data_IF_201337683644
#
_entry.id   IF_201337683644
#
_cell.length_a   1.000
_cell.length_b   1.000
_cell.length_c   1.000
_cell.angle_alpha   90.00
_cell.angle_beta   90.00
_cell.angle_gamma   90.00
#
_symmetry.space_group_name_H-M   'P 1'
#
loop_
_entity.id
_entity.type
_entity.pdbx_description
1 polymer ?
#
# COMPACT_ATOMS: atom_id res chain seq x y z
N UNK A 1 -7.22 -10.74 -25.83
CA UNK A 1 -5.69 -9.55 -25.48
C UNK A 1 -6.08 -8.23 -25.71
N UNK A 2 -6.68 -7.86 -27.01
CA UNK A 2 -6.69 -6.57 -27.04
C UNK A 2 -7.17 -5.46 -26.36
N UNK A 3 -8.35 -5.68 -25.19
CA UNK A 3 -8.93 -4.63 -24.30
C UNK A 3 -8.06 -4.70 -23.49
N UNK A 4 -7.12 -5.14 -22.62
CA UNK A 4 -6.38 -5.34 -21.83
C UNK A 4 -5.32 -4.25 -21.94
N UNK A 5 -4.60 -4.57 -23.30
CA UNK A 5 -3.64 -3.56 -23.86
C UNK A 5 -4.12 -2.59 -23.91
N UNK A 6 -5.30 -2.19 -24.66
CA UNK A 6 -5.83 -0.87 -24.84
C UNK A 6 -5.75 -0.04 -23.33
N UNK A 7 -6.10 -0.51 -22.21
CA UNK A 7 -6.57 -0.03 -21.06
C UNK A 7 -4.99 0.07 -20.48
N UNK A 8 -3.93 -0.94 -20.40
CA UNK A 8 -2.86 -0.66 -19.88
C UNK A 8 -2.07 0.18 -20.41
N UNK A 9 -2.23 0.79 -21.91
CA UNK A 9 -1.84 2.14 -22.21
C UNK A 9 -2.36 3.52 -21.77
N UNK A 10 -3.42 3.87 -21.18
CA UNK A 10 -3.86 4.08 -20.49
C UNK A 10 -4.03 4.61 -18.93
N UNK A 11 -3.59 4.02 -18.44
CA UNK A 11 -3.05 3.61 -17.04
C UNK A 11 -1.52 3.69 -16.94
N UNK A 12 -0.89 4.69 -15.39
CA UNK A 12 0.46 5.16 -15.24
C UNK A 12 1.51 3.55 -15.85
N UNK A 13 2.09 3.17 -16.00
CA UNK A 13 3.26 2.26 -16.12
C UNK A 13 2.59 1.21 -16.21
N UNK A 14 0.85 1.22 -17.11
CA UNK A 14 0.94 -0.01 -17.57
C UNK A 14 0.04 -0.59 -16.35
N UNK A 15 -0.06 0.19 -15.58
CA UNK A 15 -1.25 -0.34 -13.85
C UNK A 15 -2.38 -0.19 -14.06
N UNK A 16 -3.32 -0.88 -14.65
CA UNK A 16 -4.71 -1.10 -15.42
C UNK A 16 -5.69 -1.57 -14.20
N UNK A 17 -6.91 -1.25 -13.71
CA UNK A 17 -7.31 -2.05 -12.30
C UNK A 17 -7.43 -3.50 -12.24
N UNK A 18 -6.84 -3.76 -11.30
CA UNK A 18 -6.48 -5.25 -10.67
C UNK A 18 -7.35 -5.46 -9.76
N UNK A 19 -7.75 -6.76 -9.77
CA UNK A 19 -8.02 -7.30 -7.97
C UNK A 19 -7.49 -7.46 -6.84
N UNK A 20 -7.34 -6.91 -6.14
CA UNK A 20 -6.47 -7.41 -5.07
C UNK A 20 -6.95 -8.44 -4.03
N UNK A 21 -8.84 -8.15 -3.53
CA UNK A 21 -9.30 -8.95 -2.41
C UNK A 21 -11.08 -8.88 -3.03
N UNK A 22 -11.52 -10.11 -3.03
CA UNK A 22 -12.95 -10.22 -2.80
C UNK A 22 -13.42 -10.64 -1.88
N UNK A 23 -13.85 -9.35 -1.63
CA UNK A 23 -15.03 -9.77 0.37
C UNK A 23 -15.80 -10.92 0.08
N UNK A 24 -14.96 -11.77 0.92
CA UNK A 24 -15.61 -13.21 1.41
C UNK A 24 -17.44 -13.44 1.61
N UNK A 25 -18.24 -12.42 1.81
CA UNK A 25 -19.32 -12.49 2.67
C UNK A 25 -20.01 -11.50 1.42
N UNK A 26 -19.72 -10.32 1.27
CA UNK A 26 -20.24 -9.57 0.69
C UNK A 26 -19.92 -9.14 -1.33
N UNK A 27 -19.17 -10.33 -1.62
CA UNK A 27 -18.39 -10.27 -2.75
C UNK A 27 -18.07 -8.84 -3.04
N UNK A 28 -18.09 -7.71 -2.52
CA UNK A 28 -17.19 -6.54 -3.37
C UNK A 28 -16.41 -6.62 -3.13
N UNK A 29 -15.41 -6.03 -4.48
CA UNK A 29 -14.11 -6.15 -5.21
C UNK A 29 -12.90 -4.94 -4.73
N UNK A 30 -12.27 -5.29 -4.29
CA UNK A 30 -11.05 -4.43 -3.67
C UNK A 30 -10.32 -4.12 -4.86
N UNK A 31 -10.07 -2.80 -5.74
CA UNK A 31 -9.04 -3.08 -7.20
C UNK A 31 -7.49 -2.22 -6.83
N UNK A 32 -6.67 -2.51 -7.44
CA UNK A 32 -5.40 -1.28 -7.16
C UNK A 32 -5.43 -0.99 -8.55
N UNK A 33 -4.67 0.16 -9.07
CA UNK A 33 -4.51 0.72 -10.26
C UNK A 33 -3.16 1.52 -9.88
N UNK A 34 -2.50 1.86 -11.18
CA UNK A 34 -2.03 3.16 -11.68
C UNK A 34 -2.99 4.85 -11.99
N UNK A 35 -3.06 5.96 -11.93
CA UNK A 35 -4.06 6.83 -12.43
C UNK A 35 -3.82 6.94 -13.84
N UNK A 36 -5.01 7.27 -14.03
CA UNK A 36 -5.43 7.33 -15.94
C UNK A 36 -4.53 8.54 -16.43
N UNK A 37 -4.33 8.24 -17.62
CA UNK A 37 -3.46 9.13 -18.10
C UNK A 37 -4.21 10.36 -19.06
N UNK A 38 -4.98 10.87 -18.06
CA UNK A 38 -6.09 11.69 -18.67
C UNK A 38 -5.37 13.04 -18.84
N UNK A 39 -4.51 13.34 -18.73
CA UNK A 39 -3.95 14.72 -18.60
C UNK A 39 -4.38 16.12 -18.54
N UNK A 40 -3.86 17.33 -19.18
CA UNK A 40 -5.20 18.16 -19.07
C UNK A 40 -6.06 18.83 -19.90
N UNK A 41 -6.02 18.11 -20.77
CA UNK A 41 -7.39 18.09 -21.89
C UNK A 41 -8.27 17.09 -21.24
N UNK A 42 -7.95 16.59 -20.17
CA UNK A 42 -9.51 15.16 -20.04
C UNK A 42 -9.26 13.93 -21.04
N UNK A 43 -8.56 13.38 -21.73
CA UNK A 43 -8.36 12.23 -22.39
C UNK A 43 -8.96 11.34 -21.99
N UNK A 44 -9.88 11.04 -22.57
CA UNK A 44 -10.85 9.61 -22.33
C UNK A 44 -10.40 8.63 -22.95
N UNK A 45 -10.95 7.38 -22.14
CA UNK A 45 -10.68 6.18 -22.64
C UNK A 45 -11.70 5.26 -22.16
N UNK A 46 -12.29 4.69 -23.59
CA UNK A 46 -13.45 3.79 -23.55
C UNK A 46 -13.61 2.38 -23.50
N UNK A 47 -12.29 2.11 -23.26
CA UNK A 47 -12.16 0.48 -22.74
C UNK A 47 -11.69 1.15 -21.05
N UNK A 48 -11.21 1.68 -20.95
CA UNK A 48 -10.47 1.69 -18.82
C UNK A 48 -12.26 2.00 -18.48
N UNK A 49 -13.26 3.13 -18.93
CA UNK A 49 -14.87 3.36 -18.68
C UNK A 49 -15.39 2.05 -18.66
N UNK A 50 -15.00 1.43 -19.79
CA UNK A 50 -15.90 -0.07 -20.14
C UNK A 50 -15.60 -1.38 -18.72
N UNK A 51 -14.12 -1.09 -18.45
CA UNK A 51 -13.56 -1.46 -17.58
C UNK A 51 -14.14 -1.97 -16.19
N UNK A 52 -14.06 -0.25 -15.60
CA UNK A 52 -14.92 0.03 -14.42
C UNK A 52 -16.44 -0.61 -14.12
N UNK A 53 -17.15 0.01 -15.80
CA UNK A 53 -18.56 -0.14 -15.64
C UNK A 53 -18.86 -1.84 -15.74
N UNK A 54 -17.67 -3.60 -16.03
CA UNK A 54 -17.82 -4.35 -15.78
C UNK A 54 -17.54 -5.05 -14.16
N UNK A 55 -16.97 -4.51 -13.62
CA UNK A 55 -16.81 -4.49 -12.11
C UNK A 55 -18.34 -3.91 -11.77
N UNK A 56 -19.18 -3.04 -11.87
CA UNK A 56 -20.49 -2.95 -11.41
C UNK A 56 -21.21 -3.50 -11.68
N UNK A 57 -21.45 -4.52 -13.08
CA UNK A 57 -22.42 -4.85 -13.46
C UNK A 57 -22.11 -6.53 -13.13
N UNK A 58 -20.80 -6.72 -13.12
CA UNK A 58 -20.77 -8.51 -12.28
C UNK A 58 -20.75 -8.46 -10.86
N UNK A 59 -20.68 -7.36 -10.04
CA UNK A 59 -21.10 -7.47 -8.79
C UNK A 59 -22.45 -6.74 -8.23
N UNK A 60 -23.46 -6.71 -9.61
CA UNK A 60 -24.31 -6.72 -9.14
C UNK A 60 -25.08 -5.28 -8.61
N UNK A 61 -24.50 -4.44 -8.13
CA UNK A 61 -24.51 -2.98 -8.21
C UNK A 61 -24.35 -1.50 -8.99
N UNK A 62 -25.23 -0.44 -8.50
CA UNK A 62 -24.89 0.70 -9.54
C UNK A 62 -23.90 1.63 -8.77
N UNK A 63 -23.15 1.40 -7.98
CA UNK A 63 -22.39 2.36 -7.29
C UNK A 63 -21.04 1.63 -7.05
N UNK A 64 -19.82 2.76 -7.29
CA UNK A 64 -18.48 2.07 -6.73
C UNK A 64 -17.70 3.51 -6.34
N UNK A 65 -16.89 2.78 -5.78
CA UNK A 65 -15.87 4.29 -5.57
C UNK A 65 -14.35 3.82 -5.49
N UNK A 66 -14.17 5.66 -6.09
CA UNK A 66 -13.06 5.51 -6.79
C UNK A 66 -11.98 6.07 -5.28
N UNK A 67 -11.09 5.78 -4.52
CA UNK A 67 -10.18 6.18 -3.33
C UNK A 67 -9.09 6.69 -4.08
N UNK A 68 -8.54 7.78 -4.28
CA UNK A 68 -7.40 8.43 -4.89
C UNK A 68 -6.58 8.99 -3.40
N UNK A 69 -5.21 7.99 -3.21
CA UNK A 69 -4.55 8.17 -2.20
C UNK A 69 -4.17 9.66 -1.99
N UNK A 70 -4.13 10.75 -3.41
CA UNK A 70 -3.91 11.70 -3.05
C UNK A 70 -4.33 13.40 -2.76
N UNK A 71 -3.61 14.28 -2.62
CA UNK A 71 -4.07 15.58 -2.40
C UNK A 71 -4.55 16.07 -3.77
N UNK A 72 -5.59 17.05 -3.61
CA UNK A 72 -6.17 17.51 -5.13
C UNK A 72 -4.99 18.55 -5.87
N UNK A 73 -4.21 18.90 -5.21
CA UNK A 73 -3.06 19.54 -5.66
C UNK A 73 -2.45 18.80 -5.58
N UNK A 74 -1.91 17.48 -5.66
CA UNK A 74 -0.55 16.99 -5.82
C UNK A 74 -1.01 16.11 -7.39
N UNK A 75 -2.79 15.96 -6.92
CA UNK A 75 -3.42 14.98 -8.68
C UNK A 75 -3.34 16.02 -9.64
N UNK A 76 -3.36 17.25 -9.91
CA UNK A 76 -3.63 18.66 -10.41
C UNK A 76 -1.57 18.83 -10.94
N UNK A 77 -0.98 18.45 -10.15
CA UNK A 77 0.68 18.28 -10.66
C UNK A 77 1.11 17.49 -11.38
N UNK A 78 0.10 16.06 -11.25
CA UNK A 78 0.20 14.90 -11.90
C UNK A 78 -0.36 15.15 -13.08
N UNK A 79 -1.54 16.12 -13.36
CA UNK A 79 -2.59 15.79 -14.34
C UNK A 79 -1.80 16.82 -15.39
N UNK A 80 -1.00 17.94 -15.37
CA UNK A 80 -0.08 18.59 -15.74
C UNK A 80 1.37 17.99 -16.66
N UNK A 81 1.53 16.96 -16.25
CA UNK A 81 2.49 16.21 -16.54
C UNK A 81 1.81 14.55 -17.46
N UNK A 82 0.81 14.66 -17.89
CA UNK A 82 -0.01 13.46 -18.34
C UNK A 82 -1.02 12.37 -17.56
N UNK A 83 -0.69 12.49 -16.59
CA UNK A 83 -1.37 11.64 -15.40
C UNK A 83 -2.67 12.06 -15.27
N UNK A 84 -3.06 12.26 -14.24
CA UNK A 84 -4.84 12.73 -13.56
C UNK A 84 -5.23 11.94 -12.72
N UNK A 85 -6.72 12.30 -12.91
CA UNK A 85 -7.96 11.77 -12.63
C UNK A 85 -9.22 11.54 -12.92
N UNK A 86 -10.22 10.48 -12.81
CA UNK A 86 -10.77 9.84 -13.87
C UNK A 86 -12.02 11.42 -13.88
N UNK A 87 -12.19 11.40 -15.84
CA UNK A 87 -13.54 12.45 -15.89
C UNK A 87 -14.84 11.41 -15.07
N UNK A 88 -15.26 11.66 -13.74
CA UNK A 88 -16.70 11.22 -13.27
C UNK A 88 -17.35 11.37 -14.03
N UNK A 89 -17.78 11.74 -15.09
CA UNK A 89 -19.35 11.94 -15.88
C UNK A 89 -19.40 10.88 -16.85
N UNK A 90 -17.89 10.64 -16.86
CA UNK A 90 -17.72 9.45 -18.20
C UNK A 90 -17.79 7.63 -17.40
N UNK A 91 -17.54 8.08 -16.09
CA UNK A 91 -17.52 6.60 -15.25
C UNK A 91 -18.62 6.34 -14.87
N UNK A 92 -19.90 6.39 -15.27
CA UNK A 92 -20.76 5.87 -14.63
C UNK A 92 -21.21 5.18 -13.72
N UNK A 93 -22.09 5.24 -12.13
CA UNK A 93 -22.06 5.08 -11.45
C UNK A 93 -20.74 4.70 -10.21
N UNK A 94 -19.58 5.92 -10.70
CA UNK A 94 -18.14 5.59 -9.59
C UNK A 94 -18.40 7.10 -9.39
N UNK A 95 -18.25 7.22 -8.39
CA UNK A 95 -17.62 8.44 -7.63
C UNK A 95 -16.50 8.13 -6.84
N UNK A 96 -15.80 9.76 -7.44
CA UNK A 96 -14.22 9.69 -6.42
C UNK A 96 -14.28 10.32 -5.05
N UNK A 97 -13.37 10.21 -4.29
CA UNK A 97 -12.83 10.45 -3.31
C UNK A 97 -11.86 10.77 -2.70
N UNK A 98 -10.79 12.03 -2.70
CA UNK A 98 -9.79 12.16 -2.15
C UNK A 98 -9.43 12.08 -0.70
N UNK A 99 -8.62 11.21 -0.83
CA UNK A 99 -8.15 10.32 0.66
C UNK A 99 -6.82 11.62 1.41
N UNK A 100 -6.53 12.48 0.71
CA UNK A 100 -5.48 13.60 1.34
C UNK A 100 -3.88 12.91 1.56
N UNK A 101 -4.06 12.13 1.37
CA UNK A 101 -2.46 11.73 2.40
C UNK A 101 -0.80 11.94 1.44
N UNK A 102 -0.30 12.29 2.91
CA UNK A 102 0.96 12.93 2.29
C UNK A 102 1.44 12.08 1.30
N UNK A 103 2.46 12.60 0.17
CA UNK A 103 2.67 12.07 -0.45
C UNK A 103 4.21 11.31 -0.35
N UNK A 104 4.33 10.20 -0.54
CA UNK A 104 5.90 8.93 -0.09
C UNK A 104 6.93 10.27 -0.12
N UNK A 105 7.84 11.01 -1.05
CA UNK A 105 8.68 12.48 -1.03
C UNK A 105 8.67 12.85 0.48
N UNK A 106 7.81 12.88 0.85
CA UNK A 106 7.93 13.90 2.33
C UNK A 106 7.74 13.09 3.31
N UNK A 107 7.68 11.92 3.13
CA UNK A 107 8.05 10.83 4.37
C UNK A 107 9.29 10.98 5.05
N UNK A 108 10.38 11.15 4.43
CA UNK A 108 11.43 11.10 4.63
C UNK A 108 11.87 12.67 5.63
N UNK A 109 11.79 13.73 5.07
CA UNK A 109 11.71 14.83 6.46
C UNK A 109 11.00 14.39 7.50
N UNK A 110 9.20 13.89 7.17
CA UNK A 110 8.65 13.36 8.24
C UNK A 110 9.22 12.65 9.10
N UNK A 111 10.10 11.86 8.66
CA UNK A 111 10.94 10.30 10.05
C UNK A 111 11.82 10.95 10.26
N UNK A 112 12.81 12.21 9.56
CA UNK A 112 13.88 12.67 10.44
C UNK A 112 13.59 13.59 11.30
N UNK A 113 12.42 14.17 11.29
CA UNK A 113 11.81 15.39 12.32
C UNK A 113 11.55 14.68 13.66
N UNK A 114 10.98 13.44 13.10
CA UNK A 114 11.02 12.20 14.57
C UNK A 114 12.25 12.08 15.00
N UNK A 115 12.57 11.60 14.30
CA UNK A 115 13.99 11.28 15.30
C UNK A 115 14.77 11.92 16.17
N UNK A 116 14.96 13.60 15.05
CA UNK A 116 15.46 14.36 16.12
C UNK A 116 14.77 14.84 17.10
N UNK A 117 13.72 14.39 17.03
CA UNK A 117 12.52 14.81 18.95
C UNK A 117 13.24 13.43 19.44
N UNK A 118 13.19 12.63 19.20
CA UNK A 118 13.05 11.00 19.98
C UNK A 118 14.80 11.25 20.26
N UNK A 119 15.45 11.79 19.68
CA UNK A 119 17.17 11.86 20.46
C UNK A 119 17.64 12.88 20.96
N UNK A 120 16.97 13.63 21.37
CA UNK A 120 17.20 15.00 21.72
C UNK A 120 16.87 15.14 23.01
N UNK A 121 17.83 14.65 24.40
CA UNK A 121 17.90 14.22 25.54
C UNK A 121 17.08 15.87 26.37
N UNK A 122 17.64 17.09 25.58
CA UNK A 122 17.44 18.33 25.97
C UNK A 122 15.79 18.53 26.60
N UNK A 123 15.12 17.50 25.59
CA UNK A 123 13.69 18.34 25.34
C UNK A 123 12.62 17.67 26.86
N UNK A 124 11.97 18.89 27.27
CA UNK A 124 10.77 18.59 28.24
C UNK A 124 9.75 17.99 27.08
N UNK A 125 8.72 17.09 28.42
CA UNK A 125 7.51 17.02 27.64
C UNK A 125 6.71 17.80 26.42
N UNK A 126 6.65 18.95 26.80
CA UNK A 126 5.83 19.68 26.10
C UNK A 126 6.71 20.20 24.82
N UNK A 127 7.81 20.29 25.05
CA UNK A 127 8.61 20.53 23.36
C UNK A 127 8.78 19.66 22.34
N UNK A 128 9.05 18.15 23.57
CA UNK A 128 8.82 16.88 22.63
C UNK A 128 7.35 16.70 21.85
N UNK A 129 6.17 17.47 22.32
CA UNK A 129 4.82 16.80 21.75
C UNK A 129 5.05 17.55 20.71
N UNK A 130 5.33 18.59 21.16
CA UNK A 130 5.56 20.01 19.40
C UNK A 130 6.23 19.34 18.55
N UNK A 131 7.64 18.94 18.72
CA UNK A 131 8.27 18.79 17.80
C UNK A 131 7.57 16.91 17.65
N UNK A 132 7.08 16.26 17.98
CA UNK A 132 6.50 15.01 17.00
C UNK A 132 5.52 15.71 16.13
N UNK A 133 4.49 16.41 16.93
CA UNK A 133 3.04 17.03 15.76
C UNK A 133 3.70 17.91 14.96
N UNK A 134 5.01 18.68 14.81
CA UNK A 134 5.32 19.25 13.81
C UNK A 134 6.06 18.45 12.53
N UNK A 135 6.13 16.81 13.07
CA UNK A 135 6.76 15.97 12.37
C UNK A 135 5.93 15.48 11.55
N UNK A 136 4.39 15.19 11.75
CA UNK A 136 3.65 14.96 10.79
C UNK A 136 3.48 13.17 10.70
N UNK A 137 4.22 12.66 11.32
CA UNK A 137 4.79 11.10 10.84
C UNK A 137 3.29 10.59 11.49
N UNK A 138 2.48 10.81 12.96
CA UNK A 138 1.79 10.24 13.38
C UNK A 138 0.42 10.88 12.73
N UNK A 139 0.32 11.96 12.45
CA UNK A 139 -0.44 12.31 11.50
C UNK A 139 -0.86 11.48 9.78
N UNK A 140 0.45 11.60 9.11
CA UNK A 140 0.15 10.30 8.31
C UNK A 140 -0.05 9.23 8.75
N UNK A 141 0.40 8.51 9.82
CA UNK A 141 -0.11 7.08 10.12
C UNK A 141 -1.63 7.00 9.80
N UNK A 142 -2.48 8.41 10.96
CA UNK A 142 -3.97 8.15 11.25
C UNK A 142 -4.34 7.96 9.62
N UNK A 143 -3.86 8.53 8.98
CA UNK A 143 -4.66 9.64 7.35
C UNK A 143 -4.83 7.74 6.91
N UNK A 144 -3.28 7.15 6.80
CA UNK A 144 -2.90 6.17 6.31
C UNK A 144 -4.09 4.64 7.02
N UNK A 145 -4.18 4.79 7.62
CA UNK A 145 -5.56 3.78 8.76
C UNK A 145 -6.59 4.49 8.93
N UNK A 146 -6.81 5.49 8.70
CA UNK A 146 -8.36 6.11 8.04
C UNK A 146 -8.93 5.73 6.74
N UNK A 147 -7.95 5.68 5.37
CA UNK A 147 -8.29 5.31 4.62
C UNK A 147 -8.52 4.00 4.01
N UNK A 148 -7.32 2.96 4.66
CA UNK A 148 -7.93 1.97 4.92
C UNK A 148 -9.83 1.49 5.49
N UNK A 149 -9.84 2.25 6.57
CA UNK A 149 -11.21 2.01 7.31
C UNK A 149 -12.49 2.27 6.52
N UNK A 150 -11.75 3.46 5.14
CA UNK A 150 -12.30 4.17 4.27
C UNK A 150 -12.69 3.12 3.45
N UNK A 151 -12.26 2.33 2.77
CA UNK A 151 -12.27 0.95 2.02
C UNK A 151 -13.16 0.36 2.48
N UNK A 152 -12.99 -0.45 3.73
CA UNK A 152 -13.29 -1.37 4.51
C UNK A 152 -15.05 -1.31 4.99
N UNK A 153 -15.32 0.14 5.11
CA UNK A 153 -16.77 0.53 5.52
C UNK A 153 -17.41 0.73 3.89
N UNK A 154 -16.87 1.19 2.92
CA UNK A 154 -17.21 0.61 1.20
C UNK A 154 -17.61 -0.66 0.71
N UNK A 155 -16.64 -1.73 1.16
CA UNK A 155 -16.86 -2.98 0.81
C UNK A 155 -17.41 -4.00 2.25
N UNK A 156 -17.79 -3.72 3.19
CA UNK A 156 -18.09 -4.17 3.96
C UNK A 156 -20.08 -4.02 4.55
N UNK A 157 -19.88 -2.55 4.79
CA UNK A 157 -21.24 -2.05 4.90
C UNK A 157 -21.86 -1.32 4.17
N UNK A 158 -21.25 -0.67 3.17
CA UNK A 158 -22.10 0.28 1.99
C UNK A 158 -22.17 -0.76 0.82
N UNK A 159 -21.82 -2.42 0.79
CA UNK A 159 -21.52 -3.08 -0.34
C UNK A 159 -21.28 -2.32 -2.22
N UNK A 160 -19.94 -1.39 -1.70
CA UNK A 160 -19.58 -0.70 -3.04
C UNK A 160 -18.10 -1.33 -3.35
N UNK A 161 -18.05 -1.77 -4.48
CA UNK A 161 -16.63 -2.11 -5.30
C UNK A 161 -15.93 -0.48 -4.88
N UNK A 162 -14.34 -0.92 -4.62
CA UNK A 162 -13.66 0.18 -4.43
C UNK A 162 -12.20 -0.28 -5.30
N UNK A 163 -12.08 1.07 -5.89
CA UNK A 163 -10.57 1.05 -6.49
C UNK A 163 -10.13 2.18 -5.65
N UNK A 164 -8.56 1.39 -5.53
CA UNK A 164 -7.27 2.88 -4.37
C UNK A 164 -6.15 2.65 -5.79
N UNK A 165 -5.55 3.90 -6.21
CA UNK A 165 -4.82 4.51 -6.68
C UNK A 165 -4.10 5.89 -6.35
N UNK A 166 -3.12 5.78 -6.29
CA UNK A 166 -2.26 7.24 -6.43
C UNK A 166 -1.36 7.47 -7.64
N UNK A 167 -0.36 8.03 -8.06
CA UNK A 167 0.13 8.54 -9.01
C UNK A 167 0.50 6.98 -9.63
N UNK A 168 1.23 6.40 -9.62
CA UNK A 168 1.95 5.19 -10.19
C UNK A 168 1.15 3.56 -9.52
N UNK A 169 0.70 3.74 -8.17
CA UNK A 169 -0.29 2.89 -7.61
C UNK A 169 0.72 1.61 -7.37
N UNK A 170 1.53 2.34 -6.38
CA UNK A 170 3.39 1.30 -6.12
C UNK A 170 3.53 1.57 -4.54
N UNK A 171 2.95 2.74 -4.25
CA UNK A 171 3.28 3.16 -2.68
C UNK A 171 2.26 3.56 -1.68
N UNK A 172 1.54 4.51 -1.49
CA UNK A 172 0.23 4.42 -0.43
C UNK A 172 -0.73 3.91 -0.72
N UNK A 173 -0.78 3.41 -1.66
CA UNK A 173 -1.75 2.55 -2.56
C UNK A 173 -1.23 1.02 -1.97
N UNK A 174 -0.30 0.46 -1.98
CA UNK A 174 -0.14 -0.53 -0.86
C UNK A 174 -0.44 -0.78 0.05
N UNK A 175 -0.14 0.50 1.31
CA UNK A 175 -0.80 0.69 2.51
C UNK A 175 -2.21 0.57 2.57
N UNK A 176 -2.90 1.54 1.70
CA UNK A 176 -4.55 1.07 2.06
C UNK A 176 -4.98 0.21 1.64
N UNK A 177 -4.04 -0.94 0.51
CA UNK A 177 -5.35 -1.97 0.00
C UNK A 177 -4.87 -3.32 0.98
N UNK A 178 -3.36 -3.43 1.55
CA UNK A 178 -2.93 -4.29 2.46
C UNK A 178 -3.50 -4.25 3.39
N UNK A 179 -3.99 -2.73 4.19
CA UNK A 179 -4.50 -2.72 5.61
C UNK A 179 -5.89 -3.16 5.54
N UNK A 180 -6.46 -2.47 4.40
CA UNK A 180 -7.95 -2.73 4.19
C UNK A 180 -7.79 -4.16 4.25
N UNK A 181 -7.51 -5.04 3.45
CA UNK A 181 -7.14 -6.89 3.90
C UNK A 181 -6.85 -7.29 5.21
N UNK A 182 -6.01 -6.60 6.03
CA UNK A 182 -5.81 -6.68 7.45
C UNK A 182 -6.79 -6.82 8.34
N UNK A 183 -7.58 -5.89 7.76
CA UNK A 183 -8.82 -5.66 8.98
C UNK A 183 -10.20 -6.93 8.58
N UNK A 184 -10.32 -6.93 7.11
CA UNK A 184 -11.28 -7.50 6.91
C UNK A 184 -11.17 -9.06 6.79
N UNK A 185 -9.82 -10.10 6.69
CA UNK A 185 -9.91 -11.39 6.61
C UNK A 185 -8.72 -11.54 7.81
N UNK A 186 -9.11 -12.09 8.73
CA UNK A 186 -8.60 -12.98 9.46
C UNK A 186 -6.66 -13.71 9.32
N UNK A 187 -6.87 -13.92 8.72
CA UNK A 187 -6.21 -14.96 7.86
C UNK A 187 -4.53 -14.23 7.85
N UNK A 188 -4.70 -12.64 7.39
CA UNK A 188 -3.67 -11.79 6.79
C UNK A 188 -3.13 -11.59 8.51
N UNK A 189 -4.02 -11.48 9.78
CA UNK A 189 -3.14 -11.35 11.05
C UNK A 189 -2.38 -12.87 11.72
N UNK A 190 -2.66 -13.95 10.79
CA UNK A 190 -1.71 -14.85 11.02
C UNK A 190 -0.07 -14.56 10.47
N UNK A 191 0.93 -15.38 10.58
CA UNK A 191 1.80 -15.35 10.66
C UNK A 191 2.18 -15.23 9.04
N UNK A 192 1.91 -16.61 8.98
CA UNK A 192 1.41 -17.07 7.04
C UNK A 192 1.23 -16.15 6.19
N UNK A 193 -0.32 -15.77 6.52
CA UNK A 193 -1.40 -14.78 6.00
C UNK A 193 -0.26 -13.26 5.77
N UNK A 194 -0.01 -13.14 6.71
CA UNK A 194 0.35 -11.58 6.86
C UNK A 194 2.11 -11.60 6.15
N UNK A 195 2.89 -12.54 5.61
CA UNK A 195 4.02 -12.88 4.82
C UNK A 195 3.46 -12.91 2.98
N UNK A 196 2.16 -13.83 3.05
CA UNK A 196 1.77 -13.63 1.86
C UNK A 196 0.99 -12.37 1.63
N UNK A 197 0.55 -11.75 2.62
CA UNK A 197 -0.14 -10.48 2.02
C UNK A 197 0.90 -9.13 1.97
N UNK A 198 2.23 -9.29 2.44
CA UNK A 198 3.50 -8.72 2.15
C UNK A 198 4.28 -9.12 0.58
N UNK A 199 4.16 -10.20 0.33
CA UNK A 199 4.78 -10.92 -1.01
C UNK A 199 3.64 -10.15 -2.14
N UNK A 200 2.04 -10.56 -2.19
CA UNK A 200 1.02 -10.27 -2.88
C UNK A 200 0.81 -8.61 -3.47
N UNK A 201 1.18 -7.38 -1.53
CA UNK A 201 0.57 -6.29 -2.01
C UNK A 201 2.00 -5.61 -2.22
N UNK A 202 2.93 -5.70 -1.76
CA UNK A 202 4.22 -5.03 -2.07
C UNK A 202 5.02 -5.70 -3.10
N UNK A 203 5.45 -6.83 -2.78
CA UNK A 203 6.67 -7.34 -4.14
C UNK A 203 5.85 -7.99 -5.72
N UNK A 204 5.08 -8.69 -5.59
CA UNK A 204 4.53 -8.36 -6.56
C UNK A 204 3.25 -7.59 -7.72
N UNK A 205 3.02 -6.70 -6.69
CA UNK A 205 2.43 -5.43 -6.90
C UNK A 205 3.85 -4.28 -7.42
N UNK A 206 4.87 -4.97 -7.04
CA UNK A 206 6.40 -4.03 -7.49
C UNK A 206 6.18 -2.67 -6.71
N UNK A 207 6.05 -2.90 -5.68
CA UNK A 207 6.79 -1.49 -4.48
C UNK A 207 7.95 -1.70 -4.88
N UNK A 208 8.82 -0.79 -5.44
CA UNK A 208 9.97 -0.29 -5.72
C UNK A 208 10.81 -0.33 -3.95
N UNK A 209 11.44 -1.05 -4.02
CA UNK A 209 12.07 -1.20 -2.78
C UNK A 209 13.19 -0.85 -2.66
N UNK A 210 14.01 -1.02 -4.09
CA UNK A 210 15.63 -0.69 -4.30
C UNK A 210 15.87 0.89 -4.52
N UNK A 211 14.61 1.51 -5.05
CA UNK A 211 14.57 3.26 -5.29
C UNK A 211 14.01 3.44 -4.05
N UNK A 212 13.39 2.60 -3.11
CA UNK A 212 12.53 3.32 -1.69
C UNK A 212 13.59 3.55 -1.17
N UNK A 213 14.51 2.55 -0.23
CA UNK A 213 15.67 2.23 0.44
C UNK A 213 15.99 0.73 0.19
N UNK A 214 17.26 1.15 -0.63
CA UNK A 214 18.49 -0.23 -0.81
C UNK A 214 19.80 0.43 -0.51
N UNK A 215 20.51 -0.26 0.40
CA UNK A 215 21.65 0.37 0.30
C UNK A 215 22.68 0.02 -0.49
N UNK A 216 22.49 -0.92 -1.57
CA UNK A 216 23.16 -1.42 -2.91
C UNK A 216 22.87 -0.19 -4.00
N UNK A 217 21.55 0.62 -4.13
CA UNK A 217 21.36 1.78 -4.47
C UNK A 217 22.08 2.73 -4.62
N UNK A 218 23.22 3.08 -4.92
CA UNK A 218 24.06 4.45 -4.65
C UNK A 218 23.66 5.94 -5.95
N UNK A 219 22.34 5.42 -6.41
CA UNK A 219 21.41 7.06 -7.07
C UNK A 219 20.56 7.04 -6.78
N UNK A 220 20.50 8.45 -6.78
CA UNK A 220 19.07 9.11 -6.46
C UNK A 220 18.89 9.01 -5.10
N UNK A 221 19.76 9.92 -4.05
CA UNK A 221 18.75 9.82 -2.78
C UNK A 221 17.33 10.53 -3.15
N UNK A 222 17.13 11.00 -3.73
CA UNK A 222 16.20 11.83 -3.88
C UNK A 222 14.52 10.99 -3.86
N UNK A 223 14.66 9.68 -4.31
CA UNK A 223 13.60 8.96 -4.37
C UNK A 223 13.20 7.93 -3.39
N UNK A 224 14.41 8.40 -2.37
CA UNK A 224 14.21 7.28 -0.75
C UNK A 224 13.26 7.87 0.06
N UNK A 225 12.40 6.88 0.22
CA UNK A 225 11.15 7.44 1.57
C UNK A 225 11.55 6.19 2.32
N UNK A 226 10.45 6.33 3.57
CA UNK A 226 10.33 5.08 4.03
C UNK A 226 8.59 4.67 4.18
N UNK A 227 8.55 4.73 3.22
CA UNK A 227 6.85 3.69 2.16
C UNK A 227 6.58 2.31 3.16
N UNK A 228 7.68 1.79 3.33
CA UNK A 228 7.21 0.31 3.44
C UNK A 228 7.16 0.43 5.43
N UNK A 229 8.32 0.96 5.85
CA UNK A 229 7.99 1.32 7.44
C UNK A 229 6.70 2.29 7.82
N UNK A 230 6.34 3.04 7.03
CA UNK A 230 5.13 3.61 7.69
C UNK A 230 4.04 2.62 7.66
N UNK A 231 3.63 1.93 6.37
CA UNK A 231 2.93 0.82 6.67
C UNK A 231 3.34 -0.16 8.00
N UNK A 232 4.43 -0.54 8.41
CA UNK A 232 4.45 -1.32 9.39
C UNK A 232 3.99 -0.48 10.83
N UNK A 233 4.10 0.58 10.63
CA UNK A 233 4.02 1.72 11.97
C UNK A 233 2.47 1.22 11.86
N UNK A 234 1.48 1.52 11.03
CA UNK A 234 0.08 1.12 10.67
C UNK A 234 -0.41 0.17 11.06
N UNK A 235 0.87 -1.32 10.87
CA UNK A 235 0.11 -2.72 11.80
C UNK A 235 0.76 -2.29 13.19
N UNK A 236 1.38 -1.93 13.11
CA UNK A 236 1.62 -2.01 15.22
C UNK A 236 0.94 -0.94 15.45
N UNK A 237 0.10 -0.44 15.31
CA UNK A 237 -0.91 0.88 15.84
C UNK A 237 -2.09 -0.03 16.02
N UNK A 238 -2.30 -1.32 15.18
CA UNK A 238 -3.37 -2.14 15.04
C UNK A 238 -3.12 -3.57 15.88
N UNK A 239 -1.80 -3.98 16.07
CA UNK A 239 -1.20 -4.80 17.13
C UNK A 239 -1.58 -4.09 18.31
N UNK A 240 -1.13 -3.05 18.76
CA UNK A 240 -1.06 -2.43 20.03
C UNK A 240 -2.06 -2.50 20.92
N UNK A 241 -3.70 -1.98 20.05
CA UNK A 241 -5.03 -2.06 20.57
C UNK A 241 -5.48 -3.11 20.03
N UNK A 242 -5.05 -4.01 19.59
CA UNK A 242 -6.31 -5.34 18.73
C UNK A 242 -4.94 -6.55 19.64
N UNK A 243 -3.64 -6.74 20.45
CA UNK A 243 -2.53 -7.62 20.24
C UNK A 243 -3.31 -9.32 20.24
N UNK A 244 -4.18 -9.46 20.73
CA UNK A 244 -5.00 -10.89 20.37
C UNK A 244 -5.56 -11.33 19.54
N UNK A 245 -5.72 -10.51 18.42
CA UNK A 245 -6.10 -10.69 17.19
C UNK A 245 -5.05 -10.59 16.60
N UNK A 246 -3.94 -10.89 16.22
CA UNK A 246 -2.52 -11.28 15.56
C UNK A 246 -1.60 -12.40 16.39
N UNK A 247 -1.50 -13.34 15.11
CA UNK A 247 -0.62 -14.45 15.63
C UNK A 247 0.92 -13.89 15.99
N UNK A 248 1.52 -12.94 15.31
CA UNK A 248 2.37 -12.58 15.69
C UNK A 248 2.65 -11.18 16.44
N UNK A 249 4.21 -10.60 16.59
CA UNK A 249 4.51 -9.23 17.50
C UNK A 249 5.00 -8.31 17.16
N UNK A 250 5.37 -7.45 18.07
CA UNK A 250 6.06 -6.40 17.65
C UNK A 250 7.81 -6.82 17.09
N UNK A 251 8.10 -7.69 17.83
CA UNK A 251 9.47 -8.85 17.57
C UNK A 251 9.33 -8.97 16.13
N UNK A 252 8.11 -9.76 15.33
CA UNK A 252 8.56 -9.90 14.11
C UNK A 252 8.18 -8.63 13.16
N UNK A 253 7.44 -7.63 13.13
CA UNK A 253 7.79 -6.83 13.01
C UNK A 253 8.69 -5.77 12.71
N UNK A 254 9.70 -5.98 13.89
CA UNK A 254 11.23 -5.14 13.54
C UNK A 254 11.72 -6.05 13.03
N UNK A 255 11.91 -7.29 12.86
CA UNK A 255 12.82 -8.37 12.13
C UNK A 255 12.02 -8.03 10.65
N UNK A 256 11.30 -7.99 10.25
CA UNK A 256 10.21 -7.31 9.05
C UNK A 256 10.76 -6.33 8.35
N UNK A 257 10.96 -5.51 8.71
CA UNK A 257 11.84 -4.31 8.99
C UNK A 257 13.32 -3.92 8.72
N UNK A 258 13.79 -4.81 9.10
CA UNK A 258 15.16 -4.98 9.18
C UNK A 258 15.70 -5.79 8.18
N UNK A 259 15.13 -6.70 7.25
CA UNK A 259 15.51 -7.75 6.30
C UNK A 259 15.12 -6.83 4.98
N UNK A 260 13.52 -6.01 5.13
CA UNK A 260 13.44 -5.49 3.90
C UNK A 260 14.39 -4.61 3.52
N UNK A 261 15.31 -4.34 4.30
CA UNK A 261 16.69 -3.57 4.12
C UNK A 261 18.26 -3.67 4.02
N UNK A 262 18.22 -4.97 4.69
CA UNK A 262 19.62 -5.59 5.05
C UNK A 262 20.36 -6.38 3.75
N UNK A 263 19.29 -6.72 2.41
CA UNK A 263 19.54 -7.51 1.67
C UNK A 263 20.19 -8.91 2.12
N UNK A 264 20.24 -9.34 3.21
CA UNK A 264 20.39 -10.46 3.74
C UNK A 264 19.57 -11.67 2.42
N UNK A 265 18.46 -11.68 2.70
CA UNK A 265 17.90 -12.23 1.94
C UNK A 265 17.54 -11.83 0.18
N UNK A 266 17.11 -12.52 -0.11
CA UNK A 266 16.62 -11.57 -1.89
C UNK A 266 15.37 -10.68 -2.03
N UNK A 267 14.50 -11.21 -0.96
CA UNK A 267 13.14 -11.46 -0.92
C UNK A 267 12.48 -9.84 -1.61
N UNK A 268 13.60 -8.40 -0.78
CA UNK A 268 13.12 -7.81 -0.62
C UNK A 268 14.24 -6.67 -1.76
N UNK A 269 14.76 -7.90 -2.22
CA UNK A 269 15.89 -6.74 -3.56
C UNK A 269 14.96 -6.77 -4.88
N UNK A 270 15.34 -5.51 -5.74
CA UNK A 270 15.10 -4.99 -6.32
C UNK A 270 13.50 -4.72 -6.36
N UNK A 271 13.24 -3.63 -7.57
CA UNK A 271 12.22 -3.01 -7.76
C UNK A 271 10.37 -3.46 -8.07
N UNK A 272 11.19 -4.41 -8.54
CA UNK A 272 9.52 -5.70 -8.96
C UNK A 272 10.25 -6.95 -9.50
N UNK A 273 9.04 -7.82 -9.72
CA UNK A 273 8.96 -9.07 -9.92
C UNK A 273 10.08 -9.17 -11.59
N UNK A 274 9.53 -8.69 -12.01
CA UNK A 274 10.68 -8.88 -13.73
C UNK A 274 12.17 -8.58 -13.38
N UNK A 275 12.42 -7.62 -12.49
CA UNK A 275 13.98 -7.38 -11.77
C UNK A 275 14.46 -8.53 -11.57
N UNK A 276 13.69 -9.23 -10.08
CA UNK A 276 13.95 -10.10 -9.01
C UNK A 276 14.28 -11.85 -10.65
N UNK A 277 13.15 -12.09 -11.13
CA UNK A 277 13.68 -12.91 -12.34
C UNK A 277 14.56 -12.94 -13.23
N UNK A 278 15.02 -11.30 -13.94
CA UNK A 278 16.06 -11.74 -14.63
C UNK A 278 17.45 -11.91 -13.85
N UNK A 279 17.73 -11.33 -12.60
CA UNK A 279 18.91 -11.41 -11.50
C UNK A 279 19.01 -13.13 -11.41
N UNK A 280 17.29 -14.06 -11.09
CA UNK A 280 17.67 -15.58 -10.73
C UNK A 280 17.84 -15.19 -8.99
N UNK A 281 16.92 -14.35 -8.47
CA UNK A 281 17.52 -14.13 -6.98
C UNK A 281 16.44 -15.77 -6.57
N UNK A 282 15.63 -16.21 -6.86
CA UNK A 282 14.71 -17.55 -6.18
C UNK A 282 15.84 -18.72 -6.30
N UNK A 283 16.76 -18.62 -7.06
CA UNK A 283 18.05 -19.42 -7.30
C UNK A 283 18.98 -19.12 -6.45
N UNK A 284 19.67 -17.86 -6.66
CA UNK A 284 20.61 -16.83 -5.95
C UNK A 284 20.56 -16.81 -4.69
N UNK A 285 19.78 -16.92 -4.01
CA UNK A 285 19.49 -16.28 -2.65
C UNK A 285 18.44 -16.93 -1.59
N UNK A 286 18.60 -16.94 -0.52
CA UNK A 286 17.51 -17.30 0.24
C UNK A 286 16.35 -16.67 0.68
N UNK A 287 15.47 -16.92 0.83
CA UNK A 287 13.95 -16.47 0.58
C UNK A 287 13.85 -16.29 2.44
N UNK A 288 13.40 -15.18 2.96
CA UNK A 288 13.28 -14.54 3.77
C UNK A 288 11.83 -15.09 4.81
N UNK A 289 10.91 -15.55 4.03
CA UNK A 289 9.75 -15.69 4.18
C UNK A 289 9.78 -17.32 4.78
N UNK A 290 10.86 -18.35 4.25
CA UNK A 290 11.08 -19.77 4.75
C UNK A 290 11.62 -20.09 6.25
N UNK A 291 12.73 -18.46 6.61
CA UNK A 291 13.48 -18.26 7.53
C UNK A 291 12.10 -17.61 8.96
N UNK A 292 11.51 -17.01 8.49
CA UNK A 292 10.26 -16.18 9.65
C UNK A 292 9.31 -17.15 10.07
N UNK A 293 8.83 -18.54 8.80
CA UNK A 293 7.61 -19.23 8.81
C UNK A 293 8.81 -20.65 9.96
N UNK A 294 10.10 -20.62 9.84
CA UNK A 294 10.52 -21.71 10.39
C UNK A 294 11.33 -21.42 12.12
N UNK A 295 11.63 -20.08 12.31
CA UNK A 295 11.82 -19.60 13.63
C UNK A 295 10.80 -19.23 14.30
N UNK A 296 10.18 -18.29 13.44
CA UNK A 296 8.94 -17.83 14.39
C UNK A 296 7.79 -18.50 14.90
N UNK A 297 7.35 -19.02 14.10
CA UNK A 297 6.17 -20.45 14.34
C UNK A 297 6.36 -21.66 15.45
N UNK A 298 8.02 -21.92 15.14
CA UNK A 298 8.41 -22.48 16.46
C UNK A 298 8.34 -21.89 17.92
N UNK A 299 7.85 -20.73 17.59
CA UNK A 299 7.98 -19.63 19.08
C UNK A 299 6.66 -19.34 19.22
N UNK A 300 5.95 -19.71 18.60
CA UNK A 300 4.19 -19.38 19.03
C UNK A 300 3.92 -20.63 20.42
N UNK A 301 3.64 -20.31 21.15
CA UNK A 301 2.87 -20.62 22.25
C UNK A 301 2.15 -22.23 21.82
N UNK A 302 2.40 -23.15 22.05
CA UNK A 302 1.25 -24.80 21.80
C UNK A 302 0.47 -24.41 22.64
N UNK A 303 -1.17 -24.25 21.98
CA UNK A 303 -2.15 -24.36 22.58
C UNK A 303 -2.06 -25.19 23.78
N UNK A 304 -1.73 -24.97 25.08
CA UNK A 304 -2.12 -25.45 26.39
C UNK A 304 -3.47 -26.48 26.26
N UNK A 305 -3.20 -28.18 25.45
CA UNK A 305 -4.10 -28.85 25.68
C UNK A 305 -4.70 -28.90 27.36
N UNK A 306 -5.98 -29.02 27.01
CA UNK A 306 -6.91 -28.58 28.28
C UNK A 306 -8.11 -28.70 27.45
#
# INVERSE_FOLDING_TARGET
MMFSRSVSKYRQNGRFPMLCFLHPKTKMPLLRSGQPLAGSSGKRKYEDEQMLRMVLSTADVKQGLILDTRTSSVASTHRSKGGGLEVIDKYYGWSRKMLDIAAWPILADSLSKLLEACQDPSLDASKFLEKLNASNWLSTVRDALSAALQAVTCLEHEQQPVVVHGSHGTDITCIVVALAQLYMDPYFRTLEGFCKLVEKEWLHAGHPFASRWSPLTRHNKTERAPVFLLFLDCVYQSYFQFCAAFEFNESFLMELYMQSYSCVFGTFVGDCEAMRAAEQLDKKTRCFWRHALSLLGAAAPRKAGG
#
